data_IF_754398694634
#
_entry.id   IF_754398694634
#
_cell.length_a   1.000
_cell.length_b   1.000
_cell.length_c   1.000
_cell.angle_alpha   90.00
_cell.angle_beta   90.00
_cell.angle_gamma   90.00
#
_symmetry.space_group_name_H-M   'P 1'
#
loop_
_entity.id
_entity.type
_entity.pdbx_description
1 polymer ?
#
# COMPACT_ATOMS: atom_id res chain seq x y z
N UNK A 1 -14.41 41.30 38.47
CA UNK A 1 -13.28 39.94 38.39
C UNK A 1 -13.98 38.94 38.10
N UNK A 2 -15.33 38.33 38.87
CA UNK A 2 -15.94 37.52 38.58
C UNK A 2 -16.66 37.38 37.56
N UNK A 3 -17.70 38.01 37.11
CA UNK A 3 -18.07 38.44 35.81
C UNK A 3 -16.73 37.56 34.40
N UNK A 4 -15.77 38.40 34.42
CA UNK A 4 -14.76 38.48 33.74
C UNK A 4 -14.52 36.84 33.83
N UNK A 5 -13.77 36.36 34.89
CA UNK A 5 -13.66 35.29 35.06
C UNK A 5 -14.35 33.70 34.56
N UNK A 6 -16.19 33.61 34.50
CA UNK A 6 -17.12 33.54 34.10
C UNK A 6 -17.02 33.46 32.80
N UNK A 7 -16.96 34.73 31.89
CA UNK A 7 -16.91 34.75 30.62
C UNK A 7 -15.80 33.57 30.05
N UNK A 8 -14.63 33.94 30.58
CA UNK A 8 -13.45 33.60 30.74
C UNK A 8 -13.48 31.47 30.92
N UNK A 9 -14.26 31.19 31.97
CA UNK A 9 -14.34 29.73 31.46
C UNK A 9 -15.05 29.25 31.06
N UNK A 10 -16.41 30.15 30.56
CA UNK A 10 -17.59 29.95 29.47
C UNK A 10 -16.70 29.82 28.08
N UNK A 11 -15.84 30.41 27.80
CA UNK A 11 -15.27 30.37 26.32
C UNK A 11 -14.28 28.62 26.84
N UNK A 12 -13.26 28.84 27.73
CA UNK A 12 -12.37 27.39 27.41
C UNK A 12 -13.50 26.37 27.84
N UNK A 13 -14.58 26.54 28.35
CA UNK A 13 -15.46 24.80 27.91
C UNK A 13 -15.87 24.79 26.62
N UNK A 14 -16.13 25.88 26.19
CA UNK A 14 -16.49 25.91 24.49
C UNK A 14 -15.76 25.44 23.44
N UNK A 15 -14.48 25.71 23.50
CA UNK A 15 -13.41 25.13 23.06
C UNK A 15 -12.62 23.58 23.73
N UNK A 16 -12.82 23.64 24.84
CA UNK A 16 -12.58 22.46 25.02
C UNK A 16 -13.70 21.11 24.12
N UNK A 17 -14.76 21.65 24.14
CA UNK A 17 -15.91 20.39 23.46
C UNK A 17 -15.94 21.34 22.30
N UNK A 18 -15.93 22.04 21.87
CA UNK A 18 -16.15 22.08 20.64
C UNK A 18 -15.39 21.65 19.33
N UNK A 19 -14.15 20.69 20.00
CA UNK A 19 -13.29 20.19 18.73
C UNK A 19 -13.39 18.90 18.72
N UNK A 20 -14.54 18.16 18.80
CA UNK A 20 -14.72 17.11 18.78
C UNK A 20 -14.47 16.85 16.98
N UNK A 21 -13.49 16.08 16.92
CA UNK A 21 -12.96 16.13 15.43
C UNK A 21 -13.49 14.71 15.02
N UNK A 22 -14.72 14.42 14.05
CA UNK A 22 -15.04 13.09 13.76
C UNK A 22 -13.84 12.85 12.44
N UNK A 23 -13.53 11.83 12.63
CA UNK A 23 -12.66 11.04 11.88
C UNK A 23 -13.61 9.81 11.30
N UNK A 24 -13.32 9.87 10.01
CA UNK A 24 -14.01 8.82 9.27
C UNK A 24 -12.90 7.81 8.58
N UNK A 25 -12.82 5.95 9.11
CA UNK A 25 -12.32 4.93 8.73
C UNK A 25 -12.37 5.23 6.88
N UNK A 26 -10.81 5.89 6.60
CA UNK A 26 -11.13 5.67 5.22
C UNK A 26 -10.67 4.26 5.12
N UNK A 27 -11.61 3.29 3.82
CA UNK A 27 -11.82 2.45 3.61
C UNK A 27 -10.94 2.49 1.77
N UNK A 28 -9.70 1.37 1.49
CA UNK A 28 -9.70 1.89 0.43
C UNK A 28 -10.54 1.61 -0.45
N UNK A 29 -10.52 2.39 -1.64
CA UNK A 29 -11.24 2.53 -3.26
C UNK A 29 -11.57 1.41 -3.64
N UNK A 30 -10.19 0.50 -3.93
CA UNK A 30 -10.15 -1.14 -4.37
C UNK A 30 -9.32 -1.77 -3.44
N UNK A 31 -9.50 -3.20 -3.90
CA UNK A 31 -8.48 -3.77 -3.03
C UNK A 31 -7.86 -5.15 -3.94
N UNK A 32 -6.69 -5.36 -3.83
CA UNK A 32 -5.82 -6.14 -4.79
C UNK A 32 -5.44 -7.95 -3.77
N UNK A 33 -5.76 -8.43 -4.02
CA UNK A 33 -5.25 -10.09 -3.05
C UNK A 33 -4.75 -10.89 -3.98
N UNK A 34 -3.52 -11.79 -3.75
CA UNK A 34 -3.30 -12.70 -4.70
C UNK A 34 -3.96 -13.98 -4.58
N UNK A 35 -3.86 -14.64 -5.36
CA UNK A 35 -5.02 -16.04 -5.32
C UNK A 35 -3.63 -17.01 -5.45
N UNK A 36 -3.35 -17.27 -4.33
CA UNK A 36 -2.40 -17.82 -3.50
C UNK A 36 -1.91 -19.55 -4.12
N UNK A 37 -1.20 -19.36 -4.88
CA UNK A 37 -0.96 -20.65 -5.55
C UNK A 37 -0.51 -22.06 -4.99
N UNK A 38 -0.70 -23.26 -5.14
CA UNK A 38 0.11 -24.53 -4.53
C UNK A 38 1.05 -24.67 -3.73
N UNK A 39 2.07 -23.89 -4.37
CA UNK A 39 3.50 -24.13 -4.26
C UNK A 39 3.87 -22.57 -3.64
N UNK A 40 3.30 -21.77 -3.18
CA UNK A 40 3.12 -20.79 -2.10
C UNK A 40 3.90 -21.53 -0.79
N UNK A 41 5.09 -20.69 0.13
CA UNK A 41 6.06 -21.53 0.48
C UNK A 41 5.37 -21.12 2.07
N UNK A 42 4.31 -20.03 2.42
CA UNK A 42 3.42 -19.82 3.20
C UNK A 42 2.10 -18.96 2.90
N UNK A 43 0.89 -19.80 2.93
CA UNK A 43 -0.15 -19.90 2.88
C UNK A 43 -1.21 -18.72 3.12
N UNK A 44 -0.52 -17.82 4.26
CA UNK A 44 -1.35 -16.89 5.21
C UNK A 44 -0.69 -15.40 4.68
N UNK A 45 0.35 -15.64 3.70
CA UNK A 45 0.66 -14.34 3.14
C UNK A 45 -0.13 -12.84 2.61
N UNK A 46 0.03 -12.03 2.53
CA UNK A 46 -0.80 -10.77 1.27
C UNK A 46 0.08 -11.08 -0.04
N UNK A 47 1.22 -11.56 -0.09
CA UNK A 47 1.66 -11.37 -1.01
C UNK A 47 2.62 -12.69 -1.43
N UNK A 48 3.02 -13.27 -3.20
CA UNK A 48 3.90 -14.13 -3.20
C UNK A 48 5.32 -14.70 -3.02
N UNK A 49 5.12 -15.81 -2.51
CA UNK A 49 6.16 -16.06 -1.77
C UNK A 49 6.36 -17.42 -2.22
N UNK A 50 6.99 -17.55 -3.51
CA UNK A 50 6.74 -19.00 -4.62
C UNK A 50 8.16 -19.39 -4.47
N UNK A 51 8.28 -21.22 -4.63
CA UNK A 51 9.51 -21.32 -5.31
C UNK A 51 9.30 -21.99 -6.80
N UNK A 52 9.56 -21.30 -7.30
CA UNK A 52 9.84 -22.11 -8.97
C UNK A 52 10.48 -23.29 -9.37
N UNK A 53 10.31 -23.79 -9.49
CA UNK A 53 11.40 -25.25 -10.28
C UNK A 53 12.21 -24.11 -11.51
N UNK A 54 13.48 -24.74 -11.28
CA UNK A 54 14.29 -24.59 -12.77
C UNK A 54 13.24 -24.73 -14.11
N UNK A 55 13.41 -23.79 -15.27
CA UNK A 55 12.87 -23.61 -16.47
C UNK A 55 11.25 -23.76 -16.14
N UNK A 56 10.99 -23.40 -14.85
CA UNK A 56 9.32 -23.85 -15.22
C UNK A 56 8.85 -22.38 -15.71
N UNK A 57 7.80 -22.42 -15.64
CA UNK A 57 6.80 -21.17 -15.77
C UNK A 57 5.66 -21.12 -14.74
N UNK A 58 4.95 -20.52 -14.30
CA UNK A 58 3.52 -20.10 -13.46
C UNK A 58 3.39 -18.88 -13.79
N UNK A 59 1.92 -18.93 -13.93
CA UNK A 59 0.83 -17.88 -14.22
C UNK A 59 0.11 -17.62 -12.64
N UNK A 60 0.62 -15.70 -12.29
CA UNK A 60 -0.09 -15.76 -11.08
C UNK A 60 -1.15 -15.15 -11.58
N UNK A 61 -2.30 -14.58 -10.34
CA UNK A 61 -3.45 -14.22 -10.79
C UNK A 61 -3.56 -13.15 -9.44
N UNK A 62 -4.15 -11.73 -8.93
CA UNK A 62 -4.74 -11.27 -8.16
C UNK A 62 -5.97 -10.94 -8.56
N UNK A 63 -6.78 -11.29 -7.85
CA UNK A 63 -8.14 -10.41 -7.52
C UNK A 63 -8.64 -8.92 -6.79
N UNK A 64 -9.09 -8.80 -7.66
CA UNK A 64 -8.91 -7.05 -7.70
C UNK A 64 -10.65 -6.49 -7.49
N UNK A 65 -10.85 -6.25 -6.70
CA UNK A 65 -12.16 -5.43 -5.93
C UNK A 65 -12.58 -4.06 -6.08
N UNK A 66 -13.60 -3.59 -6.94
CA UNK A 66 -13.77 -1.77 -6.36
C UNK A 66 -14.70 -1.90 -5.64
N UNK A 67 -14.38 -1.08 -4.76
CA UNK A 67 -14.91 -1.31 -3.19
C UNK A 67 -15.96 0.53 -3.31
N UNK A 68 -15.95 1.15 -4.46
CA UNK A 68 -16.97 2.09 -4.84
C UNK A 68 -18.13 2.25 -5.61
N UNK A 69 -19.01 3.11 -6.53
CA UNK A 69 -19.62 3.28 -6.80
C UNK A 69 -19.54 3.69 -8.55
N UNK A 70 -17.75 4.23 -8.72
CA UNK A 70 -17.86 4.52 -9.88
C UNK A 70 -16.94 3.57 -10.59
N UNK A 71 -16.82 3.91 -11.53
CA UNK A 71 -15.50 3.28 -12.74
C UNK A 71 -14.12 3.67 -12.58
N UNK A 72 -13.47 2.50 -11.87
CA UNK A 72 -12.40 2.54 -11.69
C UNK A 72 -11.44 2.29 -12.51
N UNK A 73 -10.21 2.78 -12.90
CA UNK A 73 -8.82 2.15 -13.94
C UNK A 73 -7.87 2.24 -13.25
N UNK A 74 -7.08 0.55 -13.34
CA UNK A 74 -5.96 0.14 -13.20
C UNK A 74 -5.01 0.04 -14.01
N UNK A 75 -3.85 0.74 -13.70
CA UNK A 75 -2.22 0.24 -13.92
C UNK A 75 -1.52 -0.49 -13.68
N UNK A 76 -1.27 -1.62 -14.43
CA UNK A 76 -0.52 -2.70 -13.55
C UNK A 76 0.94 -2.25 -14.07
N UNK A 77 1.82 -2.00 -13.09
CA UNK A 77 3.26 -1.87 -13.57
C UNK A 77 4.08 -3.01 -12.70
N UNK A 78 5.49 -3.23 -13.53
CA UNK A 78 6.21 -3.97 -12.52
C UNK A 78 7.83 -3.55 -12.36
N UNK A 79 7.62 -3.23 -10.81
CA UNK A 79 9.09 -2.87 -10.40
C UNK A 79 9.71 -3.43 -9.21
N UNK A 80 10.99 -3.33 -9.15
CA UNK A 80 11.61 -3.91 -8.08
C UNK A 80 11.44 -3.26 -7.01
N UNK A 81 12.10 -3.83 -5.66
CA UNK A 81 12.23 -2.94 -4.17
C UNK A 81 13.67 -1.88 -4.75
N UNK A 82 13.18 -0.85 -4.75
CA UNK A 82 14.24 0.08 -4.77
C UNK A 82 14.65 1.27 -3.53
N UNK A 83 15.72 1.20 -2.62
CA UNK A 83 15.78 2.56 -1.71
C UNK A 83 16.00 3.85 -2.53
N UNK A 84 15.33 4.65 -2.20
CA UNK A 84 15.63 5.69 -2.78
C UNK A 84 16.67 6.60 -2.04
N UNK A 85 16.75 8.03 -2.42
CA UNK A 85 17.45 9.43 -1.99
C UNK A 85 17.25 9.52 -0.61
N UNK A 86 15.92 9.28 -0.20
CA UNK A 86 15.29 9.85 1.08
C UNK A 86 15.54 8.54 2.24
N UNK A 87 16.08 7.43 1.60
CA UNK A 87 16.35 6.18 2.43
C UNK A 87 14.46 4.91 2.16
N UNK A 88 13.80 5.53 1.59
CA UNK A 88 12.69 4.95 1.80
C UNK A 88 12.57 3.90 0.72
N UNK A 89 12.13 2.84 0.78
CA UNK A 89 11.85 1.18 -0.02
C UNK A 89 10.70 1.97 -0.87
N UNK A 90 10.69 1.62 -2.17
CA UNK A 90 9.79 2.03 -3.16
C UNK A 90 9.84 0.80 -4.49
N UNK A 91 8.51 0.61 -4.77
CA UNK A 91 8.22 -0.14 -5.81
C UNK A 91 7.13 0.47 -7.09
N UNK A 92 8.16 1.71 -7.33
CA UNK A 92 7.62 2.14 -8.64
C UNK A 92 8.39 2.33 -9.65
N UNK A 93 8.13 2.68 -10.87
CA UNK A 93 9.65 2.74 -11.75
C UNK A 93 10.36 4.01 -11.36
N UNK A 94 11.50 3.50 -11.74
CA UNK A 94 12.58 4.53 -10.99
C UNK A 94 13.69 4.58 -12.27
N UNK A 95 14.50 5.52 -11.93
CA UNK A 95 15.62 5.49 -13.09
C UNK A 95 17.37 4.93 -12.44
N UNK A 96 16.66 4.56 -11.34
CA UNK A 96 18.43 3.97 -10.53
C UNK A 96 18.34 2.62 -10.97
N UNK A 97 19.93 3.41 -11.67
CA UNK A 97 20.42 1.90 -12.56
C UNK A 97 20.52 0.41 -11.42
N UNK A 98 20.57 -1.00 -11.98
CA UNK A 98 20.05 -1.71 -11.44
C UNK A 98 22.36 -1.75 -10.95
N UNK A 99 22.38 -2.45 -9.88
CA UNK A 99 24.13 -2.71 -9.62
C UNK A 99 24.60 -4.02 -10.33
N UNK A 100 25.53 -4.27 -10.43
CA UNK A 100 26.56 -4.66 -11.29
C UNK A 100 26.28 -6.12 -10.55
N UNK A 101 26.46 -6.48 -9.76
CA UNK A 101 25.91 -7.84 -8.60
C UNK A 101 24.81 -8.03 -8.50
N UNK A 102 24.21 -7.60 -8.91
CA UNK A 102 22.16 -8.37 -9.16
C UNK A 102 22.37 -9.09 -10.21
N UNK A 103 22.20 -10.29 -9.92
CA UNK A 103 22.03 -11.65 -10.64
C UNK A 103 21.02 -12.22 -11.57
N UNK A 104 19.85 -11.76 -10.99
CA UNK A 104 18.56 -12.11 -11.10
C UNK A 104 17.76 -10.58 -10.78
N UNK A 105 17.15 -9.82 -12.19
CA UNK A 105 16.69 -8.94 -11.99
C UNK A 105 15.14 -9.15 -12.21
N UNK A 106 14.37 -8.87 -11.80
CA UNK A 106 12.85 -9.34 -12.10
C UNK A 106 11.87 -9.11 -12.67
N UNK A 107 12.55 -8.17 -13.82
CA UNK A 107 11.78 -7.79 -14.99
C UNK A 107 12.24 -8.76 -16.25
N UNK A 108 13.22 -9.43 -15.91
CA UNK A 108 13.90 -10.41 -17.16
C UNK A 108 13.13 -11.46 -16.83
N UNK A 109 12.29 -11.96 -15.99
CA UNK A 109 11.58 -12.85 -15.24
C UNK A 109 10.36 -13.01 -15.19
N UNK A 110 10.11 -11.88 -15.23
CA UNK A 110 8.14 -11.43 -15.21
C UNK A 110 7.86 -10.96 -15.91
N UNK A 111 6.36 -11.50 -16.71
CA UNK A 111 6.13 -10.49 -17.75
C UNK A 111 4.53 -10.70 -17.31
N UNK A 112 3.96 -9.21 -17.59
CA UNK A 112 2.53 -9.02 -17.36
C UNK A 112 1.87 -8.81 -19.04
#
# INVERSE_FOLDING_TARGET
MKKLQLFLSAIFLTLSFGLAQTGYARTDDYTVKPIIPENQTNKDLGYFDILLGAEKEQTLQVELSNNTEQEIKIDVTLSSAVTNMTGLVVYEPTEIVADSSLKYNLKDYVMM
#
